data_IF_776134921575
#
_entry.id   IF_776134921575
#
_cell.length_a   1.000
_cell.length_b   1.000
_cell.length_c   1.000
_cell.angle_alpha   90.00
_cell.angle_beta   90.00
_cell.angle_gamma   90.00
#
_symmetry.space_group_name_H-M   'P 1'
#
loop_
_entity.id
_entity.type
_entity.pdbx_description
1 polymer ?
#
# COMPACT_ATOMS: atom_id res chain seq x y z
N UNK A 1 -16.22 17.26 3.52
CA UNK A 1 -15.97 16.87 1.86
C UNK A 1 -14.72 16.45 1.68
N UNK A 2 -13.84 16.82 2.23
CA UNK A 2 -12.10 16.33 1.93
C UNK A 2 -12.16 14.74 2.02
N UNK A 3 -13.48 14.32 2.79
CA UNK A 3 -13.39 12.77 3.83
C UNK A 3 -13.83 11.63 2.70
N UNK A 4 -14.84 12.53 1.05
CA UNK A 4 -15.07 11.55 0.54
C UNK A 4 -14.29 11.40 -0.28
N UNK A 5 -13.07 11.65 -0.84
CA UNK A 5 -11.97 11.98 -1.57
C UNK A 5 -10.99 11.17 -1.53
N UNK A 6 -10.63 10.96 0.12
CA UNK A 6 -10.21 9.74 0.42
C UNK A 6 -10.05 8.66 1.17
N UNK A 7 -11.36 8.44 1.11
CA UNK A 7 -12.20 7.36 1.30
C UNK A 7 -12.04 6.40 -0.33
N UNK A 8 -12.40 7.13 -1.28
CA UNK A 8 -11.98 7.28 -2.97
C UNK A 8 -10.82 6.77 -3.10
N UNK A 9 -9.92 7.35 -2.60
CA UNK A 9 -8.53 7.33 -2.83
C UNK A 9 -7.97 6.01 -2.38
N UNK A 10 -8.61 4.83 -1.03
CA UNK A 10 -8.77 3.61 -0.60
C UNK A 10 -9.04 2.63 -1.26
N UNK A 11 -10.14 3.12 -1.81
CA UNK A 11 -10.89 1.93 -2.69
C UNK A 11 -10.17 1.56 -4.16
N UNK A 12 -9.23 2.18 -4.57
CA UNK A 12 -8.09 2.59 -6.06
C UNK A 12 -6.86 1.64 -5.85
N UNK A 13 -6.82 1.39 -4.83
CA UNK A 13 -5.01 1.02 -5.03
C UNK A 13 -4.76 -0.47 -4.61
N UNK A 14 -5.41 -1.20 -4.87
CA UNK A 14 -5.12 -3.02 -5.43
C UNK A 14 -4.49 -2.85 -6.62
N UNK A 15 -3.38 -3.42 -6.69
CA UNK A 15 -2.71 -3.41 -7.45
C UNK A 15 -3.40 -5.19 -8.29
N UNK A 16 -3.41 -5.22 -9.52
CA UNK A 16 -3.71 -5.78 -10.27
C UNK A 16 -2.43 -6.86 -10.64
N UNK A 17 -2.19 -7.40 -9.94
CA UNK A 17 -0.61 -8.21 -10.56
C UNK A 17 -1.26 -9.54 -11.38
N UNK A 18 -1.41 -9.02 -12.76
CA UNK A 18 -2.02 -10.19 -13.91
C UNK A 18 -1.11 -10.64 -14.13
N UNK A 19 0.33 -10.33 -14.68
CA UNK A 19 1.33 -11.34 -15.27
C UNK A 19 2.33 -11.40 -14.59
N UNK A 20 1.88 -12.77 -14.03
CA UNK A 20 3.54 -13.19 -12.85
C UNK A 20 4.21 -14.21 -13.89
N UNK A 21 5.27 -13.75 -14.45
CA UNK A 21 5.75 -15.58 -15.13
C UNK A 21 6.45 -15.88 -14.15
N UNK A 22 6.96 -17.02 -14.13
CA UNK A 22 7.07 -18.16 -13.51
C UNK A 22 9.16 -18.28 -12.91
N UNK A 23 9.40 -17.12 -12.71
CA UNK A 23 10.55 -16.88 -12.48
C UNK A 23 10.79 -16.71 -10.90
N UNK A 24 9.83 -17.23 -10.20
CA UNK A 24 9.92 -17.74 -8.68
C UNK A 24 11.10 -17.48 -7.89
N UNK A 25 11.70 -19.04 -8.15
CA UNK A 25 12.53 -19.83 -7.85
C UNK A 25 13.76 -18.79 -6.90
N UNK A 26 14.03 -18.61 -6.09
CA UNK A 26 15.15 -18.56 -5.29
C UNK A 26 15.05 -16.95 -4.92
N UNK A 27 14.00 -16.31 -4.88
CA UNK A 27 13.92 -15.04 -4.22
C UNK A 27 13.22 -15.23 -3.04
N UNK A 28 14.06 -14.50 -2.01
CA UNK A 28 13.22 -14.67 -0.51
C UNK A 28 12.48 -13.43 -0.03
N UNK A 29 12.85 -12.72 -1.06
CA UNK A 29 11.81 -11.18 -0.30
C UNK A 29 11.15 -10.82 -1.49
N UNK A 30 9.60 -10.15 -1.04
CA UNK A 30 9.36 -9.20 -2.17
C UNK A 30 10.27 -8.67 -2.51
N UNK A 31 10.61 -7.90 -2.16
CA UNK A 31 11.96 -6.41 -2.82
C UNK A 31 12.50 -7.21 -3.79
N UNK A 32 13.35 -8.11 -3.52
CA UNK A 32 14.01 -9.06 -3.95
C UNK A 32 13.48 -9.83 -6.05
N UNK A 33 11.88 -9.96 -5.41
CA UNK A 33 10.95 -10.31 -6.61
C UNK A 33 10.87 -8.97 -7.14
N UNK A 34 10.33 -7.96 -7.07
CA UNK A 34 9.82 -6.74 -7.73
C UNK A 34 11.51 -6.04 -8.50
N UNK A 35 12.78 -6.24 -7.86
CA UNK A 35 13.72 -5.73 -8.00
C UNK A 35 13.93 -6.62 -10.17
N UNK A 36 13.53 -8.17 -9.75
CA UNK A 36 14.26 -8.74 -11.17
C UNK A 36 13.23 -8.97 -11.99
N UNK A 37 11.89 -8.08 -11.42
CA UNK A 37 11.02 -8.18 -12.61
C UNK A 37 10.72 -6.61 -12.90
N UNK A 38 11.01 -6.52 -14.02
CA UNK A 38 11.50 -4.87 -14.70
C UNK A 38 9.60 -4.57 -15.02
N UNK A 39 9.59 -5.01 -15.49
CA UNK A 39 7.75 -5.48 -15.98
C UNK A 39 6.77 -5.06 -14.81
N UNK A 40 6.77 -5.87 -13.57
CA UNK A 40 6.13 -5.95 -12.82
C UNK A 40 6.39 -4.03 -11.54
N UNK A 41 8.35 -3.61 -11.80
CA UNK A 41 8.28 -2.61 -11.57
C UNK A 41 8.15 -1.16 -11.98
N UNK A 42 7.50 -1.73 -13.18
CA UNK A 42 7.32 -0.72 -14.08
C UNK A 42 5.59 -0.33 -14.04
N UNK A 43 4.85 -1.56 -13.77
CA UNK A 43 3.36 -1.19 -13.27
C UNK A 43 3.10 -0.86 -12.33
N UNK A 44 3.93 -1.01 -10.86
CA UNK A 44 3.95 -0.57 -9.87
C UNK A 44 3.99 1.26 -10.00
N UNK A 45 4.90 1.69 -10.69
CA UNK A 45 5.04 2.60 -10.53
C UNK A 45 4.46 3.56 -11.59
N UNK A 46 3.77 2.98 -12.44
CA UNK A 46 2.86 3.27 -13.31
C UNK A 46 1.26 4.06 -12.45
N UNK A 47 1.19 2.73 -11.42
CA UNK A 47 0.12 2.63 -11.03
C UNK A 47 0.22 3.77 -9.50
N UNK A 48 1.59 3.74 -9.07
CA UNK A 48 1.85 5.30 -8.06
C UNK A 48 1.28 6.67 -8.53
N UNK A 49 2.00 6.61 -10.32
CA UNK A 49 1.72 7.83 -11.12
C UNK A 49 0.56 8.37 -10.98
N UNK A 50 -0.56 7.19 -11.66
CA UNK A 50 -2.16 7.55 -11.84
C UNK A 50 -2.60 8.00 -10.57
N UNK A 51 -1.96 6.90 -9.47
CA UNK A 51 -3.19 7.13 -7.84
C UNK A 51 -2.83 8.38 -7.22
N UNK A 52 -1.87 9.38 -7.92
CA UNK A 52 -0.81 10.50 -7.08
C UNK A 52 0.01 9.67 -6.01
N UNK A 53 0.39 8.75 -5.41
CA UNK A 53 0.58 7.94 -4.24
C UNK A 53 2.21 7.71 -4.33
N UNK A 54 2.83 7.32 -3.50
CA UNK A 54 4.11 6.60 -3.35
C UNK A 54 3.78 4.93 -2.71
N UNK A 55 4.83 4.05 -3.17
CA UNK A 55 4.41 2.90 -3.64
C UNK A 55 5.76 2.29 -3.10
N UNK A 56 6.45 1.83 -1.77
CA UNK A 56 7.35 1.32 -1.42
C UNK A 56 7.64 0.12 -0.79
N UNK A 57 8.51 -0.86 -1.43
CA UNK A 57 8.86 -2.34 -1.04
C UNK A 57 10.15 -2.70 -0.25
N UNK A 58 9.86 -2.82 0.73
CA UNK A 58 10.62 -3.29 1.17
C UNK A 58 10.72 -4.00 2.22
N UNK A 59 11.97 -5.18 1.78
CA UNK A 59 11.76 -6.65 2.61
C UNK A 59 10.41 -7.37 2.13
N UNK A 60 9.49 -7.87 2.61
CA UNK A 60 8.23 -8.22 2.55
C UNK A 60 7.01 -7.55 2.67
N UNK A 61 7.13 -6.11 2.94
CA UNK A 61 6.81 -5.40 2.89
C UNK A 61 6.27 -4.22 1.96
N UNK A 62 5.19 -4.41 1.25
CA UNK A 62 4.60 -3.20 0.41
C UNK A 62 3.73 -2.24 1.13
N UNK A 63 4.21 -1.02 1.06
CA UNK A 63 3.82 0.28 1.24
C UNK A 63 3.09 1.24 0.30
N UNK A 64 1.59 1.76 0.92
CA UNK A 64 1.13 2.42 -0.20
C UNK A 64 1.34 3.93 0.56
N UNK A 65 2.15 5.11 -0.10
CA UNK A 65 2.14 6.06 1.02
C UNK A 65 1.41 6.90 0.36
N UNK A 66 0.42 7.93 1.05
CA UNK A 66 -0.56 9.06 0.50
C UNK A 66 0.22 10.16 1.35
N UNK A 67 0.39 11.32 0.52
CA UNK A 67 0.58 12.31 1.39
C UNK A 67 -0.26 13.78 0.33
N UNK A 68 -0.46 14.45 1.90
CA UNK A 68 -1.58 16.27 2.08
C UNK A 68 -0.83 16.58 1.34
N UNK A 69 -1.41 17.54 0.77
CA UNK A 69 -0.57 18.87 -0.35
C UNK A 69 -0.40 19.76 1.26
N UNK A 70 -0.96 19.61 2.20
CA UNK A 70 -0.65 20.76 3.37
C UNK A 70 -0.26 19.75 4.69
N UNK A 71 0.29 20.97 5.72
CA UNK A 71 0.71 20.94 6.71
C UNK A 71 -0.69 20.84 7.70
N UNK A 72 -0.82 20.03 8.70
CA UNK A 72 -2.01 19.30 9.83
C UNK A 72 -1.50 19.56 10.94
N UNK A 73 -2.22 20.36 11.80
CA UNK A 73 -2.25 20.70 13.15
C UNK A 73 -2.17 19.38 13.77
N UNK A 74 -1.62 19.39 15.20
CA UNK A 74 -2.04 17.96 15.80
C UNK A 74 -3.49 17.53 15.83
N UNK A 75 -4.51 18.66 16.64
CA UNK A 75 -6.01 18.06 16.16
C UNK A 75 -6.35 17.71 15.24
N UNK A 76 -6.16 18.27 14.01
CA UNK A 76 -6.30 17.45 12.55
C UNK A 76 -5.66 16.19 12.71
N UNK A 77 -4.57 15.96 12.93
CA UNK A 77 -3.98 14.85 12.67
C UNK A 77 -4.96 13.70 13.66
N UNK A 78 -5.23 13.81 14.97
CA UNK A 78 -6.05 13.03 15.86
C UNK A 78 -7.66 13.03 15.30
N UNK A 79 -8.03 13.71 14.61
CA UNK A 79 -9.28 13.69 13.85
C UNK A 79 -9.60 12.99 12.98
N UNK A 80 -8.20 13.24 12.32
CA UNK A 80 -8.04 12.34 10.86
C UNK A 80 -7.54 11.39 10.99
N UNK A 81 -6.70 10.67 11.98
CA UNK A 81 -6.30 9.59 12.39
C UNK A 81 -7.59 8.54 12.69
N UNK A 82 -8.46 9.25 13.49
CA UNK A 82 -9.56 8.47 13.82
C UNK A 82 -10.54 7.83 12.79
N UNK A 83 -10.29 8.95 11.70
CA UNK A 83 -11.41 8.54 10.59
C UNK A 83 -10.93 7.96 9.37
N UNK A 84 -9.44 7.65 9.58
CA UNK A 84 -8.28 6.81 8.60
C UNK A 84 -8.40 5.32 9.42
N UNK A 85 -8.64 5.31 10.74
CA UNK A 85 -8.09 4.34 11.33
C UNK A 85 -9.67 3.11 11.35
N UNK A 86 -10.75 4.27 10.71
CA UNK A 86 -12.52 3.42 10.71
C UNK A 86 -12.68 2.73 8.94
N UNK A 87 -11.70 3.89 8.48
CA UNK A 87 -12.04 3.76 6.61
C UNK A 87 -11.21 2.49 6.49
N UNK A 88 -9.89 2.30 7.62
CA UNK A 88 -8.86 1.31 6.96
C UNK A 88 -9.67 -0.02 7.35
N UNK A 89 -10.09 -0.07 8.93
CA UNK A 89 -10.32 -1.57 9.42
C UNK A 89 -11.67 -1.97 8.13
N UNK A 90 -12.56 -1.01 7.43
CA UNK A 90 -13.75 -1.54 6.68
C UNK A 90 -12.86 -1.75 5.58
N UNK A 91 -11.69 -1.47 5.24
CA UNK A 91 -10.63 -1.92 4.08
C UNK A 91 -10.03 -3.39 3.95
N UNK A 92 -10.10 -3.40 5.58
CA UNK A 92 -9.39 -4.68 6.06
C UNK A 92 -9.36 -5.69 5.04
N UNK A 93 -10.23 -6.41 4.90
CA UNK A 93 -10.64 -7.42 3.86
C UNK A 93 -9.53 -7.33 2.77
N UNK A 94 -9.56 -6.02 2.11
CA UNK A 94 -9.14 -6.04 0.47
C UNK A 94 -7.64 -6.11 0.58
N UNK A 95 -7.34 -5.45 1.68
CA UNK A 95 -5.54 -5.16 2.26
C UNK A 95 -4.95 -6.77 2.32
N UNK A 96 -5.97 -7.29 3.32
CA UNK A 96 -5.39 -9.03 3.43
C UNK A 96 -5.55 -9.58 2.04
N UNK A 97 -6.64 -9.57 1.56
CA UNK A 97 -6.34 -10.66 0.41
C UNK A 97 -5.52 -9.98 -0.98
N UNK A 98 -5.02 -8.92 -0.51
CA UNK A 98 -4.05 -8.42 -1.42
C UNK A 98 -2.52 -8.92 -1.14
N UNK A 99 -2.25 -9.04 0.01
CA UNK A 99 -1.50 -10.01 0.82
C UNK A 99 -1.51 -11.55 0.63
N UNK A 100 -2.90 -11.87 0.49
CA UNK A 100 -2.74 -13.28 -0.13
C UNK A 100 -2.57 -13.92 -1.47
N UNK A 101 -3.13 -12.49 -2.19
CA UNK A 101 -2.70 -13.01 -3.67
C UNK A 101 -1.06 -12.68 -4.16
N UNK A 102 -0.58 -11.94 -3.32
CA UNK A 102 1.26 -11.30 -3.07
C UNK A 102 1.70 -12.91 -2.82
N UNK A 103 1.29 -13.54 -1.98
CA UNK A 103 2.01 -14.95 -1.24
C UNK A 103 2.20 -15.70 -2.61
N UNK A 104 0.71 -16.31 -2.65
CA UNK A 104 0.26 -17.20 -3.66
C UNK A 104 1.38 -16.95 -4.86
N UNK A 105 0.80 -15.70 -5.85
CA UNK A 105 1.88 -15.72 -7.07
C UNK A 105 3.49 -15.53 -6.66
N UNK A 106 3.70 -14.47 -6.07
CA UNK A 106 5.18 -14.71 -5.48
C UNK A 106 6.12 -16.16 -4.79
N UNK A 107 5.25 -16.97 -4.38
CA UNK A 107 5.03 -17.95 -3.24
C UNK A 107 6.61 -17.75 -2.19
N UNK A 108 6.35 -15.87 -1.83
CA UNK A 108 6.83 -15.98 -0.63
C UNK A 108 6.19 -15.74 0.24
N UNK A 109 5.92 -15.70 1.62
CA UNK A 109 5.12 -16.25 2.56
C UNK A 109 5.49 -14.66 3.79
N UNK A 110 4.67 -14.44 4.38
CA UNK A 110 5.07 -12.54 5.40
C UNK A 110 4.61 -12.14 4.65
N UNK A 111 4.04 -11.95 3.85
CA UNK A 111 3.82 -10.77 3.32
C UNK A 111 3.17 -9.37 3.77
N UNK A 112 3.38 -8.63 3.91
CA UNK A 112 2.93 -7.63 4.77
C UNK A 112 2.18 -6.50 3.49
N UNK A 113 1.33 -6.21 3.72
CA UNK A 113 0.53 -4.88 3.32
C UNK A 113 0.36 -3.53 4.00
N UNK A 114 0.95 -2.02 3.89
CA UNK A 114 0.79 -1.27 4.38
C UNK A 114 0.07 0.37 3.77
N UNK A 115 -0.59 0.64 4.78
CA UNK A 115 -0.76 1.85 4.55
C UNK A 115 -0.64 3.07 5.32
N UNK A 116 0.28 4.12 4.36
CA UNK A 116 0.59 4.71 5.81
C UNK A 116 -0.12 7.00 4.90
N UNK A 117 -0.47 7.21 5.71
CA UNK A 117 -0.75 8.61 5.56
C UNK A 117 -0.29 9.95 6.03
N UNK A 118 0.53 10.75 5.22
CA UNK A 118 1.41 11.76 5.69
C UNK A 118 0.97 13.31 5.34
N UNK A 119 1.16 14.15 6.22
CA UNK A 119 0.87 15.16 5.23
C UNK A 119 1.91 15.91 4.62
N UNK A 120 1.83 17.17 4.28
CA UNK A 120 2.64 17.68 3.37
C UNK A 120 4.39 17.78 3.74
N UNK A 121 4.73 17.52 5.29
CA UNK A 121 6.02 18.13 5.75
C UNK A 121 6.73 16.49 6.44
N UNK A 122 5.47 15.43 5.50
CA UNK A 122 6.29 13.80 6.15
C UNK A 122 5.88 13.45 7.46
N UNK A 123 5.03 14.31 8.22
CA UNK A 123 4.22 13.33 9.59
C UNK A 123 3.21 12.43 9.05
N UNK A 124 3.36 11.16 9.90
CA UNK A 124 2.85 10.10 9.78
C UNK A 124 1.26 10.84 10.37
N UNK A 125 -0.12 10.88 9.82
CA UNK A 125 -1.12 10.94 10.48
C UNK A 125 -1.93 9.41 10.86
N UNK A 126 -1.55 8.38 10.22
CA UNK A 126 -2.39 7.29 10.41
C UNK A 126 -1.93 6.48 9.67
N UNK A 127 -0.97 4.85 10.19
CA UNK A 127 -0.45 3.46 9.27
C UNK A 127 -1.04 2.32 10.33
N UNK A 128 -1.42 1.64 8.92
CA UNK A 128 -2.32 0.48 9.25
C UNK A 128 -1.25 -1.17 8.32
N UNK A 129 -1.04 -1.93 9.07
CA UNK A 129 -0.58 -2.98 8.79
C UNK A 129 -1.28 -4.33 8.34
N UNK A 130 -1.40 -5.10 7.85
CA UNK A 130 -2.22 -6.03 7.17
C UNK A 130 -1.35 -7.52 6.28
N UNK A 131 -1.66 -8.55 7.00
CA UNK A 131 -1.50 -9.64 6.93
C UNK A 131 -2.22 -10.55 6.10
N UNK A 132 -1.95 -11.42 5.19
CA UNK A 132 -2.91 -12.87 4.54
C UNK A 132 -3.74 -13.07 5.41
N UNK A 133 -3.33 -13.16 7.30
CA UNK A 133 -4.01 -13.58 8.33
C UNK A 133 -2.77 -13.48 9.27
#
# INVERSE_FOLDING_TARGET
>A
MKNKRFLALLMVAVIAISALSLAACGNKTLEEYVKKDSKLQSEIDQIAKTQGLEITIKENTLTYVYKYKQNLTDDQIKMMSKQLEVALDSAKATFQNLAAQLETKTKIKGIKVAVEYQDASGKVIYKGEYTSK
#
